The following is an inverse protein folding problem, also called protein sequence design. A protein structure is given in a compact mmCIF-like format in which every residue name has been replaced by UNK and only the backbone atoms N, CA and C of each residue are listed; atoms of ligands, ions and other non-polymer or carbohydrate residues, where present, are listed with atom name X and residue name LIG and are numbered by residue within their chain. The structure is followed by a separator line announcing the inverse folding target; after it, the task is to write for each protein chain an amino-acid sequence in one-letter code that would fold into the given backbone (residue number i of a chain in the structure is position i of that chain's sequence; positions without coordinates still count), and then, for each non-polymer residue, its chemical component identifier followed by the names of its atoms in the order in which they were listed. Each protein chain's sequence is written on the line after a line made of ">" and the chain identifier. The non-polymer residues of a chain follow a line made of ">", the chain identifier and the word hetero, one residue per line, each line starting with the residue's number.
data_IF_392866258812
#
_entry.id   IF_392866258812
#
_cell.length_a   1.000
_cell.length_b   1.000
_cell.length_c   1.000
_cell.angle_alpha   90.00
_cell.angle_beta   90.00
_cell.angle_gamma   90.00
#
_symmetry.space_group_name_H-M   'P 1'
#
loop_
_entity.id
_entity.type
_entity.pdbx_description
1 polymer ?
#
# COMPACT_ATOMS: atom_id res chain seq x y z
N UNK A 1 7.69 -0.23 12.18
CA UNK A 1 7.66 -0.71 10.75
C UNK A 1 8.97 -1.41 10.24
N UNK A 2 8.89 -2.53 10.09
CA UNK A 2 9.96 -3.17 9.31
C UNK A 2 10.59 -2.56 7.84
N UNK A 3 11.94 -2.43 8.16
CA UNK A 3 13.00 -1.91 7.25
C UNK A 3 12.46 -2.58 5.93
N UNK A 4 12.21 -2.49 4.22
CA UNK A 4 12.48 -2.53 3.21
C UNK A 4 13.66 -3.16 3.04
N UNK A 5 13.97 -4.75 2.49
CA UNK A 5 15.33 -5.47 2.48
C UNK A 5 15.73 -4.89 1.16
N UNK A 6 17.57 -4.57 0.90
CA UNK A 6 18.08 -4.09 0.14
C UNK A 6 17.17 -4.82 -0.92
N UNK A 7 17.95 -4.78 -1.93
CA UNK A 7 17.97 -4.94 -3.93
C UNK A 7 18.79 -6.45 -3.93
N UNK A 8 18.99 -6.80 -4.70
CA UNK A 8 20.04 -8.08 -5.33
C UNK A 8 21.36 -7.27 -5.27
N UNK A 9 21.26 -6.60 -5.95
CA UNK A 9 22.28 -5.44 -6.11
C UNK A 9 23.01 -4.57 -5.13
N UNK A 10 22.03 -4.52 -4.25
CA UNK A 10 22.54 -4.17 -3.11
C UNK A 10 23.17 -4.79 -1.95
N UNK A 11 22.56 -6.29 -1.59
CA UNK A 11 23.21 -7.37 -1.53
C UNK A 11 24.20 -7.68 -1.79
N UNK A 12 25.08 -7.79 -2.82
CA UNK A 12 25.92 -8.40 -3.74
C UNK A 12 27.30 -7.16 -3.29
N UNK A 13 26.88 -5.30 -3.41
CA UNK A 13 27.57 -4.90 -3.53
C UNK A 13 27.91 -4.50 -1.70
N UNK A 14 27.16 -4.87 -0.71
CA UNK A 14 27.48 -4.83 0.94
C UNK A 14 28.76 -6.40 0.85
N UNK A 15 28.23 -6.87 0.30
CA UNK A 15 29.42 -8.46 0.28
C UNK A 15 30.43 -7.97 -0.04
N UNK A 16 31.04 -6.83 -1.06
CA UNK A 16 32.13 -6.55 -1.77
C UNK A 16 32.31 -6.03 -1.28
N UNK A 17 31.90 -5.00 -0.63
CA UNK A 17 32.03 -4.01 0.21
C UNK A 17 32.92 -4.48 1.55
N UNK A 18 32.41 -5.48 2.01
CA UNK A 18 32.88 -6.13 3.47
C UNK A 18 33.98 -7.08 2.69
N UNK A 19 34.20 -7.70 1.89
CA UNK A 19 35.59 -7.92 1.26
C UNK A 19 36.53 -7.60 1.32
N UNK A 20 36.22 -6.09 0.78
CA UNK A 20 37.66 -4.75 0.51
C UNK A 20 37.50 -4.38 1.90
N UNK A 21 36.67 -4.45 2.90
CA UNK A 21 37.40 -3.98 3.93
C UNK A 21 38.14 -5.13 4.84
N UNK A 22 37.55 -6.23 4.72
CA UNK A 22 38.48 -7.03 5.18
C UNK A 22 39.64 -7.22 4.87
N UNK A 23 40.46 -6.92 3.58
CA UNK A 23 41.62 -6.88 2.71
C UNK A 23 42.24 -6.13 3.29
N UNK A 24 42.36 -5.23 4.12
CA UNK A 24 42.96 -4.15 5.30
C UNK A 24 43.44 -3.49 4.20
N UNK A 25 43.09 -3.11 2.63
CA UNK A 25 43.34 -1.65 2.14
C UNK A 25 42.49 -0.85 2.63
N UNK A 26 42.99 0.34 1.95
CA UNK A 26 42.48 1.38 1.79
C UNK A 26 40.75 1.72 1.07
N UNK A 27 39.65 1.96 1.90
CA UNK A 27 38.46 1.86 1.39
C UNK A 27 38.22 2.96 0.35
N UNK A 28 38.64 2.93 -1.22
CA UNK A 28 37.73 4.56 -1.67
C UNK A 28 36.58 4.36 -2.02
N UNK A 29 35.38 4.59 -1.62
CA UNK A 29 34.18 4.19 -1.83
C UNK A 29 33.66 4.27 -3.08
N UNK A 30 33.97 5.61 -3.98
CA UNK A 30 34.00 5.88 -5.26
C UNK A 30 34.16 4.85 -6.34
N UNK A 31 35.99 4.72 -6.19
CA UNK A 31 36.31 3.60 -6.88
C UNK A 31 35.85 1.84 -6.83
N UNK A 32 35.50 1.65 -5.54
CA UNK A 32 35.00 0.22 -4.94
C UNK A 32 33.55 0.03 -5.69
N UNK A 33 33.06 1.62 -5.84
CA UNK A 33 31.65 1.82 -6.52
C UNK A 33 31.69 0.88 -7.60
N UNK A 34 32.58 1.55 -8.38
CA UNK A 34 32.78 1.58 -9.77
C UNK A 34 33.19 -0.11 -10.26
N UNK A 35 33.68 -0.66 -9.28
CA UNK A 35 34.72 -2.12 -9.50
C UNK A 35 33.58 -3.26 -9.05
N UNK A 36 32.68 -3.00 -8.35
CA UNK A 36 31.57 -3.66 -7.67
C UNK A 36 30.62 -3.41 -8.86
N UNK A 37 30.80 -2.33 -9.22
CA UNK A 37 29.38 -2.42 -11.02
C UNK A 37 29.94 -2.65 -11.41
N UNK A 38 31.33 -3.28 -12.35
CA UNK A 38 31.46 -4.05 -13.25
C UNK A 38 31.75 -5.70 -12.87
N UNK A 39 32.02 -5.95 -11.88
CA UNK A 39 31.75 -7.20 -11.27
C UNK A 39 30.64 -7.87 -11.50
N UNK A 40 29.27 -6.44 -10.82
CA UNK A 40 27.94 -6.96 -11.00
C UNK A 40 27.56 -7.44 -12.45
N UNK A 41 27.84 -6.55 -13.28
CA UNK A 41 27.69 -6.73 -14.73
C UNK A 41 28.45 -8.11 -15.88
N UNK A 42 29.25 -8.22 -15.25
CA UNK A 42 29.97 -9.52 -14.92
C UNK A 42 29.63 -11.02 -14.79
N UNK A 43 28.65 -10.99 -13.94
CA UNK A 43 28.21 -11.85 -13.07
C UNK A 43 27.25 -12.91 -13.92
N UNK A 44 27.35 -13.82 -14.05
CA UNK A 44 26.70 -15.22 -14.93
C UNK A 44 25.23 -15.03 -14.36
N UNK A 45 24.09 -15.68 -15.01
CA UNK A 45 22.80 -15.43 -15.00
C UNK A 45 22.80 -16.31 -13.71
N UNK A 46 23.00 -17.40 -13.87
CA UNK A 46 22.96 -18.42 -12.03
C UNK A 46 23.50 -17.36 -11.04
N UNK A 47 25.00 -16.71 -11.00
CA UNK A 47 25.29 -16.01 -9.73
C UNK A 47 24.21 -15.22 -9.61
N UNK A 48 23.77 -14.41 -10.67
CA UNK A 48 22.41 -13.30 -10.11
C UNK A 48 21.25 -13.96 -9.88
N UNK A 49 21.05 -15.05 -10.59
CA UNK A 49 19.75 -15.59 -9.03
C UNK A 49 20.09 -15.87 -7.97
N UNK A 50 21.13 -16.35 -7.79
CA UNK A 50 21.28 -16.70 -6.07
C UNK A 50 20.91 -14.96 -5.38
N UNK A 51 21.28 -13.88 -5.77
CA UNK A 51 20.95 -12.68 -5.01
C UNK A 51 19.68 -12.30 -5.21
N UNK A 52 18.52 -12.61 -6.63
CA UNK A 52 17.45 -12.31 -7.10
C UNK A 52 16.82 -13.11 -6.20
N UNK A 53 16.75 -14.86 -5.52
CA UNK A 53 16.07 -15.34 -5.12
C UNK A 53 16.12 -14.89 -3.49
N UNK A 54 17.12 -14.62 -3.26
CA UNK A 54 17.56 -14.05 -1.69
C UNK A 54 16.68 -13.11 -1.88
N UNK A 55 16.41 -11.82 -2.65
CA UNK A 55 15.66 -10.58 -2.62
C UNK A 55 14.35 -11.24 -2.55
N UNK A 56 13.67 -12.18 -3.36
CA UNK A 56 12.67 -12.54 -2.94
C UNK A 56 11.92 -12.87 -1.77
N UNK A 57 12.95 -14.41 -1.18
CA UNK A 57 12.38 -14.80 0.11
C UNK A 57 12.78 -13.58 1.35
N UNK A 58 13.71 -12.49 1.06
CA UNK A 58 13.41 -11.46 2.20
C UNK A 58 12.27 -10.35 1.72
N UNK A 59 11.86 -9.82 0.68
CA UNK A 59 11.32 -9.52 0.68
C UNK A 59 9.56 -9.97 0.94
N UNK A 60 9.14 -11.38 0.68
CA UNK A 60 8.18 -12.17 1.09
C UNK A 60 8.29 -12.23 2.99
N UNK A 61 9.22 -12.37 3.38
CA UNK A 61 9.14 -12.14 4.83
C UNK A 61 9.06 -10.71 5.27
N UNK A 62 9.78 -9.41 5.17
CA UNK A 62 9.38 -8.08 5.08
C UNK A 62 7.54 -8.04 4.85
N UNK A 63 6.81 -8.45 3.96
CA UNK A 63 5.73 -8.60 3.43
C UNK A 63 5.09 -9.23 4.48
N UNK A 64 5.15 -10.21 5.30
CA UNK A 64 4.63 -11.05 6.44
C UNK A 64 5.01 -10.49 7.57
N UNK A 65 6.25 -9.56 7.86
CA UNK A 65 6.60 -9.14 9.37
C UNK A 65 5.47 -7.84 9.11
N UNK A 66 5.42 -7.39 8.27
CA UNK A 66 5.01 -5.58 7.76
C UNK A 66 3.42 -6.32 8.20
N UNK A 67 2.81 -7.06 7.52
CA UNK A 67 1.05 -7.45 7.96
C UNK A 67 1.31 -7.63 9.26
N UNK A 68 2.17 -8.82 10.11
CA UNK A 68 1.77 -8.78 11.22
C UNK A 68 1.96 -7.81 12.19
N UNK A 69 3.16 -6.61 11.97
CA UNK A 69 3.56 -5.63 12.99
C UNK A 69 2.07 -4.72 12.88
N UNK A 70 1.55 -4.54 11.45
CA UNK A 70 0.19 -3.58 11.49
C UNK A 70 -1.05 -4.21 12.06
N UNK A 71 -1.08 -5.54 12.11
CA UNK A 71 -2.44 -6.53 13.36
C UNK A 71 -2.09 -5.90 14.31
N UNK A 72 -0.80 -5.94 14.93
CA UNK A 72 -0.28 -5.67 16.33
C UNK A 72 -0.66 -4.04 17.18
N UNK A 73 -0.83 -3.38 15.95
CA UNK A 73 -0.56 -1.70 16.48
C UNK A 73 -2.01 -1.61 16.71
N UNK A 74 -1.91 -0.79 17.82
CA UNK A 74 -3.26 0.06 18.13
C UNK A 74 -3.86 1.41 17.60
N UNK A 75 -4.65 1.38 17.71
CA UNK A 75 -5.44 2.80 16.91
C UNK A 75 -4.57 3.82 17.35
N UNK A 76 -4.35 4.30 17.84
CA UNK A 76 -3.33 5.12 18.78
C UNK A 76 -2.07 5.14 18.21
N UNK A 77 -1.21 4.34 18.01
CA UNK A 77 -0.01 4.15 17.18
C UNK A 77 0.00 4.04 15.73
N UNK A 78 -0.63 3.76 15.38
CA UNK A 78 -1.38 4.04 13.76
C UNK A 78 -1.42 5.49 13.66
N UNK A 79 -1.93 6.37 14.25
CA UNK A 79 -2.75 7.42 14.35
C UNK A 79 -0.92 8.49 14.80
N UNK A 80 -0.29 7.92 15.60
CA UNK A 80 0.93 8.81 15.62
C UNK A 80 2.23 8.44 14.17
N UNK A 81 2.27 6.96 13.77
CA UNK A 81 3.12 7.19 12.80
C UNK A 81 2.75 7.16 11.70
N UNK A 82 0.89 7.78 11.86
CA UNK A 82 1.02 8.60 10.20
C UNK A 82 0.91 9.39 10.25
N UNK A 83 1.00 10.43 11.58
CA UNK A 83 1.50 11.58 11.55
C UNK A 83 3.24 11.87 11.13
N UNK A 84 3.91 10.61 11.73
CA UNK A 84 5.47 10.47 11.28
C UNK A 84 5.56 11.04 10.20
N UNK A 85 4.69 9.73 9.31
CA UNK A 85 5.07 9.57 7.55
C UNK A 85 4.59 11.06 6.97
N UNK A 86 3.18 11.69 7.28
CA UNK A 86 2.82 12.74 7.08
C UNK A 86 3.89 13.83 7.00
N UNK A 87 4.50 14.48 8.26
CA UNK A 87 5.60 15.07 8.79
C UNK A 87 7.06 14.38 7.71
N UNK A 88 7.08 13.59 7.21
CA UNK A 88 8.44 13.09 6.60
C UNK A 88 8.08 13.51 4.83
N UNK A 89 6.99 13.16 4.84
CA UNK A 89 6.08 13.80 3.09
C UNK A 89 6.30 15.30 2.93
N UNK A 90 5.95 15.76 3.75
CA UNK A 90 6.17 17.29 4.20
C UNK A 90 7.69 17.73 3.84
N UNK A 91 8.28 16.86 4.46
CA UNK A 91 9.71 17.31 4.52
C UNK A 91 10.48 16.35 3.10
N UNK A 92 9.54 16.24 2.34
CA UNK A 92 10.04 15.79 0.80
C UNK A 92 10.69 14.51 0.64
N UNK A 93 10.35 13.52 1.69
CA UNK A 93 10.29 12.18 1.37
C UNK A 93 9.44 11.23 0.68
N UNK A 94 9.63 10.47 -0.55
CA UNK A 94 8.85 10.35 -1.20
C UNK A 94 8.44 8.38 -1.27
N UNK A 95 7.13 7.97 -1.24
CA UNK A 95 7.43 6.66 -0.89
C UNK A 95 6.68 6.02 0.33
N UNK A 96 6.05 7.12 1.00
CA UNK A 96 5.67 6.87 2.74
C UNK A 96 3.99 6.76 2.60
N UNK A 97 3.01 6.10 1.95
CA UNK A 97 1.91 6.31 1.87
C UNK A 97 1.45 6.22 3.47
N UNK A 98 0.28 6.73 3.62
CA UNK A 98 -0.53 6.80 5.21
C UNK A 98 -0.72 5.10 5.57
N UNK A 99 -0.44 4.82 6.75
CA UNK A 99 -1.28 2.86 6.95
C UNK A 99 -2.64 2.94 7.54
N UNK A 100 -2.89 1.82 6.73
CA UNK A 100 -4.18 1.77 6.71
C UNK A 100 -4.52 0.59 8.17
N UNK A 101 -5.21 1.06 9.01
CA UNK A 101 -5.74 0.09 10.30
C UNK A 101 -6.58 -0.62 9.58
N UNK A 102 -6.39 -2.26 9.95
CA UNK A 102 -7.79 -2.88 9.59
C UNK A 102 -8.97 -2.34 10.47
N UNK A 103 -9.00 -2.32 11.71
CA UNK A 103 -10.04 -2.18 12.30
C UNK A 103 -10.47 -0.60 12.08
N UNK A 104 -9.76 0.67 11.91
CA UNK A 104 -10.78 2.07 11.62
C UNK A 104 -12.18 1.50 10.79
N UNK A 105 -12.98 1.96 11.15
CA UNK A 105 -14.28 2.37 10.17
C UNK A 105 -13.73 2.61 9.32
N UNK A 106 -15.08 2.07 7.90
CA UNK A 106 -14.82 2.23 6.97
C UNK A 106 -15.67 2.92 6.46
N UNK A 107 -15.61 4.21 5.88
CA UNK A 107 -16.75 5.09 4.94
C UNK A 107 -17.40 4.31 4.04
N UNK A 108 -18.91 4.61 4.40
CA UNK A 108 -19.93 3.96 3.55
C UNK A 108 -19.92 4.50 2.15
N UNK A 109 -20.48 3.58 1.16
CA UNK A 109 -20.60 4.04 -0.29
C UNK A 109 -21.72 5.26 -0.36
N UNK A 110 -21.26 6.01 -1.25
CA UNK A 110 -22.00 7.35 -1.73
C UNK A 110 -23.28 6.63 -2.33
N UNK A 111 -24.34 7.51 -2.67
CA UNK A 111 -25.72 6.92 -3.16
C UNK A 111 -25.43 6.73 -4.30
N UNK A 112 -25.01 7.16 -5.49
CA UNK A 112 -24.20 6.85 -6.57
C UNK A 112 -23.97 5.56 -6.16
N UNK A 113 -22.49 5.16 -5.59
CA UNK A 113 -21.86 4.15 -5.53
C UNK A 113 -22.75 3.05 -4.66
N UNK A 114 -23.65 3.42 -3.99
CA UNK A 114 -24.96 2.04 -3.88
C UNK A 114 -25.96 1.61 -4.87
N UNK A 115 -25.96 2.35 -5.51
CA UNK A 115 -26.92 1.99 -6.72
C UNK A 115 -26.04 1.44 -7.91
N UNK A 116 -24.58 1.63 -8.20
CA UNK A 116 -23.45 1.54 -8.71
C UNK A 116 -23.67 -0.24 -8.32
N UNK A 117 -23.55 -0.47 -6.80
CA UNK A 117 -23.29 -1.81 -6.76
C UNK A 117 -24.69 -2.61 -6.65
N UNK A 118 -25.34 -2.12 -6.57
CA UNK A 118 -26.91 -2.72 -6.71
C UNK A 118 -27.15 -3.57 -8.69
N UNK A 119 -26.43 -2.12 -9.22
CA UNK A 119 -26.65 -2.91 -10.56
C UNK A 119 -25.07 -3.52 -10.56
N UNK A 120 -24.44 -3.86 -10.14
CA UNK A 120 -23.28 -4.57 -10.31
C UNK A 120 -24.35 -6.39 -9.70
N UNK A 121 -24.59 -5.98 -8.62
CA UNK A 121 -25.71 -7.27 -8.60
C UNK A 121 -26.62 -7.45 -8.99
N UNK A 122 -27.48 -7.05 -9.83
CA UNK A 122 -28.62 -7.30 -11.20
C UNK A 122 -27.66 -8.44 -11.70
N UNK A 123 -26.42 -8.22 -12.45
CA UNK A 123 -25.47 -9.31 -13.59
C UNK A 123 -25.78 -8.20 -15.03
N UNK A 124 -26.69 -7.52 -15.25
CA UNK A 124 -27.39 -7.13 -16.34
C UNK A 124 -25.94 -6.24 -17.11
N UNK A 125 -24.76 -6.22 -16.26
CA UNK A 125 -23.80 -5.42 -17.36
C UNK A 125 -22.28 -6.12 -17.01
N UNK A 126 -22.50 -7.52 -16.34
CA UNK A 126 -21.37 -8.31 -16.31
C UNK A 126 -20.45 -8.70 -17.57
N UNK A 127 -20.63 -8.94 -18.76
CA UNK A 127 -21.04 -8.71 -19.63
C UNK A 127 -20.02 -7.55 -20.35
N UNK A 128 -19.60 -6.49 -20.07
CA UNK A 128 -19.55 -5.11 -20.27
C UNK A 128 -18.07 -5.10 -19.74
N UNK A 129 -17.01 -4.45 -20.08
CA UNK A 129 -15.77 -4.22 -19.36
C UNK A 129 -15.86 -3.12 -18.49
N UNK A 130 -14.98 -3.09 -17.26
CA UNK A 130 -14.86 -2.21 -16.22
C UNK A 130 -15.98 -0.74 -16.55
N UNK A 131 -15.07 -0.37 -17.68
CA UNK A 131 -14.89 1.42 -18.17
C UNK A 131 -16.60 1.13 -18.43
N UNK A 132 -17.38 0.26 -19.54
CA UNK A 132 -18.34 0.05 -20.24
C UNK A 132 -19.10 0.25 -18.95
N UNK A 133 -19.36 -0.69 -17.92
CA UNK A 133 -20.09 -0.61 -16.82
C UNK A 133 -20.43 0.60 -15.96
N UNK A 134 -19.03 1.01 -15.81
CA UNK A 134 -19.20 2.72 -15.04
C UNK A 134 -19.79 3.82 -16.58
N UNK A 135 -19.84 3.96 -17.41
CA UNK A 135 -20.57 4.49 -17.97
C UNK A 135 -21.88 4.16 -17.86
N UNK A 136 -22.55 3.02 -18.05
CA UNK A 136 -23.86 2.59 -18.41
C UNK A 136 -24.23 3.13 -16.77
N UNK A 137 -23.51 2.83 -15.84
CA UNK A 137 -23.81 2.94 -14.28
C UNK A 137 -24.23 4.72 -14.31
N UNK A 138 -23.36 5.60 -14.47
CA UNK A 138 -23.55 7.15 -15.01
C UNK A 138 -24.96 7.63 -15.37
N UNK A 139 -25.00 6.86 -16.64
CA UNK A 139 -26.56 7.26 -17.22
C UNK A 139 -27.42 6.79 -16.97
N UNK A 140 -27.66 5.39 -16.28
CA UNK A 140 -28.68 5.00 -15.60
C UNK A 140 -29.44 5.70 -14.37
N UNK A 141 -28.28 6.17 -13.48
CA UNK A 141 -28.30 6.83 -12.91
C UNK A 141 -29.04 8.46 -12.68
N UNK A 142 -28.34 8.72 -13.84
CA UNK A 142 -28.72 9.90 -14.25
C UNK A 142 -30.20 9.95 -15.11
N UNK A 143 -30.70 8.93 -15.39
CA UNK A 143 -32.28 8.77 -15.92
C UNK A 143 -33.14 8.42 -14.72
N UNK A 144 -32.78 7.93 -12.98
CA UNK A 144 -33.86 7.81 -12.11
C UNK A 144 -34.19 9.17 -11.97
N UNK A 145 -35.81 8.74 -11.42
CA UNK A 145 -36.13 9.58 -10.77
C UNK A 145 -36.28 10.00 -9.31
N UNK A 146 -36.67 10.96 -8.95
CA UNK A 146 -36.10 11.90 -7.64
C UNK A 146 -36.44 10.38 -6.25
N UNK A 147 -37.82 9.78 -6.44
CA UNK A 147 -38.04 8.90 -5.71
C UNK A 147 -37.05 7.61 -5.11
N UNK A 148 -36.73 7.14 -6.34
CA UNK A 148 -35.75 5.98 -6.62
C UNK A 148 -34.34 6.77 -5.81
N UNK A 149 -33.72 8.03 -6.63
CA UNK A 149 -32.46 8.45 -5.83
C UNK A 149 -32.87 8.90 -4.13
N UNK A 150 -33.93 9.13 -3.95
CA UNK A 150 -34.37 9.26 -2.68
C UNK A 150 -33.83 7.82 -1.66
N UNK A 151 -34.28 7.08 -2.45
CA UNK A 151 -34.14 5.89 -1.16
C UNK A 151 -32.66 5.53 -1.49
N UNK A 152 -31.53 5.49 -2.06
CA UNK A 152 -30.23 5.60 -2.12
C UNK A 152 -29.51 7.05 -1.23
N UNK A 153 -29.98 7.65 -0.93
CA UNK A 153 -29.66 8.64 -0.06
C UNK A 153 -30.25 8.75 1.04
N UNK A 154 -31.24 8.04 1.39
CA UNK A 154 -31.35 7.56 2.59
C UNK A 154 -30.91 6.38 3.20
N UNK A 155 -30.32 5.03 2.71
CA UNK A 155 -29.42 3.94 2.80
C UNK A 155 -27.92 5.11 3.07
N UNK A 156 -27.53 5.96 2.20
CA UNK A 156 -26.80 6.39 2.36
C UNK A 156 -26.57 7.54 3.74
N UNK A 157 -27.23 7.99 4.26
CA UNK A 157 -27.81 8.82 5.41
C UNK A 157 -27.47 7.84 6.73
N UNK A 158 -28.42 7.07 6.64
CA UNK A 158 -28.03 5.86 7.97
C UNK A 158 -27.13 5.30 8.02
N UNK A 159 -26.60 4.74 6.99
CA UNK A 159 -25.21 4.30 7.03
C UNK A 159 -23.63 4.80 7.12
N UNK A 160 -23.93 6.43 6.72
CA UNK A 160 -23.13 7.90 7.11
C UNK A 160 -22.96 8.04 8.65
N UNK A 161 -24.49 7.66 9.32
CA UNK A 161 -25.09 8.21 11.10
C UNK A 161 -24.29 7.06 11.87
N UNK A 162 -24.59 5.50 11.04
CA UNK A 162 -23.81 4.45 11.76
C UNK A 162 -22.37 4.68 11.63
N UNK A 163 -21.65 4.89 10.34
CA UNK A 163 -20.06 5.45 10.30
C UNK A 163 -20.00 5.92 11.21
N UNK A 164 -20.20 7.19 11.79
CA UNK A 164 -20.00 8.62 12.42
C UNK A 164 -20.24 8.33 13.75
N UNK A 165 -20.95 7.02 14.49
CA UNK A 165 -21.23 6.70 15.97
C UNK A 165 -19.82 5.81 16.08
N UNK A 166 -19.80 4.76 14.90
CA UNK A 166 -18.15 3.70 14.96
C UNK A 166 -17.15 4.56 15.24
N UNK A 167 -17.09 5.29 14.33
CA UNK A 167 -15.97 6.48 14.18
C UNK A 167 -15.51 6.91 14.92
N UNK A 168 -16.76 7.64 15.68
CA UNK A 168 -16.20 8.26 16.98
C UNK A 168 -15.64 7.50 18.13
N UNK A 169 -16.20 6.29 18.48
CA UNK A 169 -16.07 5.13 19.21
C UNK A 169 -14.54 4.76 19.34
N UNK A 170 -14.31 4.94 17.81
CA UNK A 170 -12.65 4.31 16.98
C UNK A 170 -11.73 5.40 17.39
N UNK A 171 -11.98 6.58 16.76
CA UNK A 171 -11.42 7.46 17.33
C UNK A 171 -10.76 8.21 19.03
N UNK A 172 -11.77 7.75 19.92
CA UNK A 172 -11.57 7.90 21.50
C UNK A 172 -10.74 6.56 21.61
N UNK A 173 -10.68 5.34 21.21
CA UNK A 173 -9.28 4.78 21.26
C UNK A 173 -8.20 4.92 20.80
N UNK A 174 -8.07 6.19 19.83
CA UNK A 174 -6.95 6.57 19.29
C UNK A 174 -6.37 8.19 20.17
N UNK A 175 -6.68 8.04 21.41
CA UNK A 175 -6.48 9.18 22.12
C UNK A 175 -5.38 8.67 23.08
#
# INVERSE_FOLDING_TARGET
>A
MPKRPGTSWNMFFREHMYKVKASGKPVVPTVEGAVAAELWKNLSPEEKQVYQDKYKTNFEAFKQETKDRLQELTPAEYKVENQRRDALRKAGKKGLPALKDPNAPKRPLSNFFLYAKHLRETGKYAHLSLKEQSKAFAEAWGTLDEAEKAKYTERNRIAMEAYKIEKAAYDAQAL
#
